data_IF_827262041667
#
_entry.id   IF_827262041667
#
_cell.length_a   1.000
_cell.length_b   1.000
_cell.length_c   1.000
_cell.angle_alpha   90.00
_cell.angle_beta   90.00
_cell.angle_gamma   90.00
#
_symmetry.space_group_name_H-M   'P 1'
#
loop_
_entity.id
_entity.type
_entity.pdbx_description
1 polymer ?
#
# COMPACT_ATOMS: atom_id res chain seq x y z
N UNK A 1 -3.26 -61.13 -7.12
CA UNK A 1 -3.16 -59.68 -6.30
C UNK A 1 -3.23 -58.50 -7.41
N UNK A 2 -4.63 -57.86 -7.54
CA UNK A 2 -4.62 -56.74 -7.80
C UNK A 2 -5.14 -55.54 -6.91
N UNK A 3 -4.57 -54.95 -5.96
CA UNK A 3 -4.69 -53.95 -5.06
C UNK A 3 -5.09 -52.64 -6.12
N UNK A 4 -6.50 -52.10 -6.35
CA UNK A 4 -7.17 -51.20 -7.02
C UNK A 4 -7.00 -49.80 -6.26
N UNK A 5 -5.64 -49.36 -6.56
CA UNK A 5 -5.40 -47.88 -6.24
C UNK A 5 -6.18 -46.27 -6.35
N UNK A 6 -6.97 -46.86 -6.94
CA UNK A 6 -7.93 -46.13 -7.95
C UNK A 6 -8.80 -45.66 -6.89
N UNK A 7 -8.93 -45.55 -5.24
CA UNK A 7 -9.47 -45.14 -4.02
C UNK A 7 -8.71 -43.86 -3.43
N UNK A 8 -8.03 -43.53 -4.05
CA UNK A 8 -6.97 -41.74 -3.06
C UNK A 8 -6.22 -40.72 -3.82
N UNK A 9 -7.28 -40.72 -4.69
CA UNK A 9 -6.83 -39.11 -5.16
C UNK A 9 -8.58 -38.52 -5.56
N UNK A 10 -9.21 -38.85 -3.85
CA UNK A 10 -9.92 -37.31 -3.88
C UNK A 10 -8.53 -36.61 -3.09
N UNK A 11 -8.11 -35.47 -4.03
CA UNK A 11 -7.81 -34.64 -3.56
C UNK A 11 -8.90 -34.13 -2.17
N UNK A 12 -9.00 -34.27 -1.43
CA UNK A 12 -9.83 -33.27 -0.66
C UNK A 12 -9.75 -32.37 -1.28
N UNK A 13 -10.91 -31.69 -1.84
CA UNK A 13 -11.14 -30.56 -2.46
C UNK A 13 -11.13 -29.51 -1.15
N UNK A 14 -9.74 -28.90 -1.07
CA UNK A 14 -9.81 -27.77 -0.04
C UNK A 14 -10.86 -26.73 -0.79
N UNK A 15 -11.75 -26.31 0.06
CA UNK A 15 -13.03 -25.29 -0.45
C UNK A 15 -12.25 -24.67 -1.13
N UNK A 16 -13.04 -24.36 -2.41
CA UNK A 16 -12.30 -23.30 -3.49
C UNK A 16 -12.06 -22.60 -2.72
N UNK A 17 -10.49 -22.10 -3.10
CA UNK A 17 -9.82 -21.23 -2.27
C UNK A 17 -10.35 -19.66 -2.68
N UNK A 18 -11.33 -18.76 -1.28
CA UNK A 18 -11.84 -17.48 -2.01
C UNK A 18 -11.33 -16.32 -2.69
N UNK A 19 -11.18 -16.05 -4.08
CA UNK A 19 -10.89 -14.41 -4.44
C UNK A 19 -11.76 -13.30 -3.76
N UNK A 20 -11.00 -12.92 -2.87
CA UNK A 20 -11.81 -11.46 -2.34
C UNK A 20 -10.92 -10.33 -2.91
N UNK A 21 -10.04 -10.40 -4.40
CA UNK A 21 -9.41 -9.41 -5.21
C UNK A 21 -10.30 -7.89 -4.93
N UNK A 22 -11.99 -8.46 -5.18
CA UNK A 22 -12.79 -7.12 -5.44
C UNK A 22 -12.23 -6.45 -4.17
N UNK A 23 -12.71 -7.13 -2.92
CA UNK A 23 -12.91 -6.34 -1.79
C UNK A 23 -11.47 -6.08 -1.46
N UNK A 24 -10.71 -6.50 -1.38
CA UNK A 24 -9.29 -5.85 -1.05
C UNK A 24 -9.30 -4.79 -1.63
N UNK A 25 -9.70 -4.79 -3.28
CA UNK A 25 -9.40 -3.48 -3.62
C UNK A 25 -10.66 -2.29 -3.49
N UNK A 26 -11.55 -2.74 -3.22
CA UNK A 26 -12.80 -1.57 -2.75
C UNK A 26 -11.70 -0.91 -1.38
N UNK A 27 -11.30 -1.58 -0.64
CA UNK A 27 -10.61 -1.29 0.51
C UNK A 27 -9.18 -0.15 0.53
N UNK A 28 -8.25 -0.71 -0.48
CA UNK A 28 -7.14 -0.04 -0.93
C UNK A 28 -7.63 1.47 -2.17
N UNK A 29 -8.79 1.38 -3.07
CA UNK A 29 -9.49 2.35 -3.63
C UNK A 29 -9.71 3.35 -2.70
N UNK A 30 -10.53 3.47 -1.78
CA UNK A 30 -11.42 3.90 -0.61
C UNK A 30 -9.98 5.07 0.07
N UNK A 31 -9.17 4.04 0.36
CA UNK A 31 -7.54 4.56 0.95
C UNK A 31 -7.44 5.44 0.05
N UNK A 32 -6.82 5.23 -1.31
CA UNK A 32 -6.42 6.00 -2.47
C UNK A 32 -6.82 7.25 -2.98
N UNK A 33 -8.34 7.27 -2.79
CA UNK A 33 -9.10 8.42 -2.98
C UNK A 33 -9.14 9.59 -1.94
N UNK A 34 -9.28 8.65 -0.48
CA UNK A 34 -9.31 10.15 0.68
C UNK A 34 -7.36 10.56 0.61
N UNK A 35 -6.29 9.81 0.16
CA UNK A 35 -5.23 10.65 0.23
C UNK A 35 -5.10 11.43 -1.53
N UNK A 36 -5.92 11.08 -2.19
CA UNK A 36 -5.72 11.92 -3.16
C UNK A 36 -6.41 13.42 -2.79
N UNK A 37 -7.33 13.48 -1.42
CA UNK A 37 -7.56 14.53 -1.21
C UNK A 37 -6.72 15.17 -0.14
N UNK A 38 -6.63 14.13 1.11
CA UNK A 38 -5.92 14.78 1.91
C UNK A 38 -4.39 15.22 1.74
N UNK A 39 -3.57 14.64 0.69
CA UNK A 39 -1.99 14.50 0.69
C UNK A 39 -1.88 15.89 -0.05
N UNK A 40 -2.81 16.55 -1.07
CA UNK A 40 -2.71 17.79 -1.70
C UNK A 40 -3.13 19.11 -1.20
N UNK A 41 -3.61 18.50 -0.13
CA UNK A 41 -3.86 19.88 1.39
C UNK A 41 -3.11 19.89 2.04
N UNK A 42 -1.79 18.91 2.37
CA UNK A 42 -1.01 19.27 3.27
C UNK A 42 0.05 20.00 2.53
N UNK A 43 0.17 19.68 0.95
CA UNK A 43 1.08 20.51 0.07
C UNK A 43 0.59 21.68 -0.15
N UNK A 44 -0.34 22.00 -0.28
CA UNK A 44 -1.05 23.30 -0.39
C UNK A 44 -1.08 24.31 0.40
N UNK A 45 -0.82 23.57 1.81
CA UNK A 45 -0.55 24.21 2.87
C UNK A 45 0.94 24.91 3.22
N UNK A 46 1.98 23.90 3.10
CA UNK A 46 3.02 24.01 2.88
C UNK A 46 3.50 25.05 1.67
N UNK A 47 3.04 24.96 0.80
CA UNK A 47 3.45 25.78 -0.58
C UNK A 47 2.57 27.71 -0.01
N UNK A 48 1.89 27.48 0.59
CA UNK A 48 0.63 28.87 1.17
C UNK A 48 1.63 29.33 2.77
N UNK A 49 2.76 28.85 2.98
CA UNK A 49 3.43 28.72 4.50
C UNK A 49 2.50 28.71 5.25
N UNK A 50 1.19 27.64 5.27
CA UNK A 50 -0.15 27.90 6.45
C UNK A 50 0.24 26.73 7.04
N UNK A 51 1.46 25.99 6.67
CA UNK A 51 1.44 24.56 7.66
C UNK A 51 2.01 25.09 9.05
N UNK A 52 1.01 24.38 9.67
CA UNK A 52 1.24 24.99 11.35
C UNK A 52 0.44 23.75 12.14
N UNK A 53 1.04 23.74 13.71
CA UNK A 53 0.41 22.17 14.11
C UNK A 53 -1.23 22.31 13.91
N UNK A 54 -1.99 23.19 14.10
CA UNK A 54 -3.50 23.25 13.64
C UNK A 54 -4.03 22.75 12.38
N UNK A 55 -3.22 23.25 11.57
CA UNK A 55 -3.52 23.12 10.16
C UNK A 55 -2.98 21.59 9.76
N UNK A 56 -1.97 21.61 9.89
CA UNK A 56 -1.10 20.05 9.43
C UNK A 56 -1.87 19.00 10.98
N UNK A 57 -1.60 19.29 11.51
CA UNK A 57 -2.43 18.01 12.71
C UNK A 57 -3.93 17.70 12.17
N UNK A 58 -4.39 18.38 11.75
CA UNK A 58 -6.03 18.39 11.44
C UNK A 58 -6.03 17.48 9.78
N UNK A 59 -4.77 16.99 9.69
CA UNK A 59 -4.62 16.80 8.15
C UNK A 59 -3.95 15.59 8.69
N UNK A 60 -3.10 15.22 9.86
CA UNK A 60 -2.59 13.85 10.42
C UNK A 60 -3.66 13.20 10.94
N UNK A 61 -4.37 13.84 11.30
CA UNK A 61 -5.17 12.89 12.34
C UNK A 61 -6.89 12.48 11.58
N UNK A 62 -6.88 13.24 10.25
CA UNK A 62 -7.44 12.19 8.95
C UNK A 62 -6.71 11.58 8.33
N UNK A 63 -5.20 11.42 8.19
CA UNK A 63 -4.40 10.44 7.72
C UNK A 63 -4.38 9.00 8.80
N UNK A 64 -4.54 9.07 9.94
CA UNK A 64 -4.39 8.35 11.11
C UNK A 64 -5.71 7.62 10.44
N UNK A 65 -6.63 8.37 10.68
CA UNK A 65 -8.47 7.74 10.40
C UNK A 65 -7.98 6.78 9.17
N UNK A 66 -7.93 7.05 7.83
CA UNK A 66 -8.17 6.38 7.08
C UNK A 66 -6.78 5.61 6.76
N UNK A 67 -5.77 5.83 6.77
CA UNK A 67 -4.95 4.55 6.84
C UNK A 67 -5.60 3.60 8.26
N UNK A 68 -5.74 3.52 9.08
CA UNK A 68 -6.26 2.74 10.18
C UNK A 68 -7.43 2.11 10.21
N UNK A 69 -8.41 3.08 9.21
CA UNK A 69 -9.80 2.24 8.58
C UNK A 69 -9.38 1.14 7.54
N UNK A 70 -8.46 1.55 6.38
CA UNK A 70 -8.16 0.21 5.87
C UNK A 70 -7.19 -1.13 5.90
N UNK A 71 -6.76 -0.53 7.02
CA UNK A 71 -5.62 -1.23 8.19
C UNK A 71 -6.46 -2.52 8.71
N UNK A 72 -7.69 -1.79 9.30
CA UNK A 72 -8.65 -2.78 9.72
C UNK A 72 -9.64 -3.46 8.89
N UNK A 73 -10.09 -3.04 7.92
CA UNK A 73 -11.11 -3.84 6.96
C UNK A 73 -10.41 -4.65 6.19
N UNK A 74 -8.86 -4.65 5.55
CA UNK A 74 -7.67 -5.56 5.12
C UNK A 74 -7.45 -6.28 6.50
N UNK A 75 -7.33 -6.49 7.58
CA UNK A 75 -7.54 -7.22 8.38
C UNK A 75 -8.34 -7.80 8.74
N UNK A 76 -9.91 -7.58 8.22
CA UNK A 76 -11.47 -8.73 8.71
C UNK A 76 -11.54 -8.92 6.65
N UNK A 77 -10.53 -8.97 5.76
CA UNK A 77 -10.75 -9.41 4.95
C UNK A 77 -10.45 -10.97 4.95
N UNK A 78 -10.87 -12.07 4.34
CA UNK A 78 -10.12 -13.78 4.37
C UNK A 78 -8.63 -13.21 3.44
N UNK A 79 -7.80 -13.93 3.51
CA UNK A 79 -7.04 -14.24 2.28
C UNK A 79 -7.55 -14.69 1.13
N UNK A 80 -6.83 -13.74 0.09
CA UNK A 80 -6.99 -14.03 -1.78
C UNK A 80 -6.20 -14.91 -1.65
N UNK A 81 -6.64 -15.97 -2.50
CA UNK A 81 -5.93 -16.82 -3.47
C UNK A 81 -5.70 -16.23 -5.10
N UNK A 82 -6.11 -14.60 -5.17
CA UNK A 82 -5.79 -14.04 -5.95
C UNK A 82 -6.07 -13.99 -7.63
N UNK A 83 -6.03 -13.21 -8.29
CA UNK A 83 -6.79 -13.19 -9.79
C UNK A 83 -5.51 -12.33 -10.43
N UNK A 84 -4.49 -13.27 -11.90
CA UNK A 84 -4.19 -12.65 -12.51
C UNK A 84 -4.54 -12.13 -14.31
N UNK A 85 -6.00 -12.93 -14.39
CA UNK A 85 -6.40 -12.66 -15.75
C UNK A 85 -8.03 -12.24 -15.61
N UNK A 86 -8.59 -12.20 -14.40
CA UNK A 86 -9.72 -11.37 -13.81
C UNK A 86 -9.38 -9.70 -13.46
N UNK A 87 -10.34 -9.06 -13.53
CA UNK A 87 -9.80 -7.50 -12.74
C UNK A 87 -10.71 -7.70 -11.46
N UNK A 88 -10.47 -6.93 -10.63
CA UNK A 88 -8.92 -6.51 -10.17
C UNK A 88 -7.96 -7.54 -10.04
N UNK A 89 -7.06 -7.47 -10.80
CA UNK A 89 -5.63 -8.30 -10.37
C UNK A 89 -5.30 -7.77 -9.03
N UNK A 90 -4.27 -9.41 -8.98
CA UNK A 90 -2.87 -9.27 -7.93
C UNK A 90 -2.49 -7.89 -7.83
N UNK A 91 -1.88 -7.69 -9.12
CA UNK A 91 -1.60 -6.80 -9.83
C UNK A 91 -1.60 -5.03 -9.66
N UNK A 92 -3.16 -5.24 -10.35
CA UNK A 92 -3.90 -3.91 -10.19
C UNK A 92 -3.77 -3.09 -8.69
N UNK A 93 -4.11 -4.12 -7.68
CA UNK A 93 -4.16 -4.20 -6.49
C UNK A 93 -2.82 -3.69 -5.95
N UNK A 94 -2.22 -4.14 -5.97
CA UNK A 94 -0.58 -4.17 -5.86
C UNK A 94 0.02 -2.62 -6.26
N UNK A 95 -0.32 -2.26 -7.00
CA UNK A 95 0.45 -0.63 -7.70
C UNK A 95 -0.36 0.02 -7.27
N UNK A 96 -2.17 0.18 -6.97
CA UNK A 96 -2.48 1.04 -6.38
C UNK A 96 -2.12 1.47 -5.17
N UNK A 97 -1.91 0.33 -4.28
CA UNK A 97 -1.77 0.06 -2.88
C UNK A 97 -0.24 1.11 -3.01
N UNK A 98 0.97 0.31 -3.49
CA UNK A 98 2.19 0.78 -3.65
C UNK A 98 2.27 2.49 -4.16
N UNK A 99 1.60 2.75 -4.55
CA UNK A 99 1.40 4.46 -5.15
C UNK A 99 1.10 4.91 -4.31
N UNK A 100 0.01 4.24 -3.28
CA UNK A 100 -0.61 5.08 -1.60
C UNK A 100 0.57 5.68 -0.76
N UNK A 101 1.63 4.26 -0.42
CA UNK A 101 2.71 4.71 0.30
C UNK A 101 3.73 5.54 -0.37
N UNK A 102 3.75 5.33 -1.54
CA UNK A 102 4.63 6.53 -2.22
C UNK A 102 4.35 7.58 -2.30
N UNK A 103 2.90 8.16 -2.28
CA UNK A 103 2.33 9.54 -2.18
C UNK A 103 2.27 9.78 -1.48
N UNK A 104 1.98 9.10 0.23
CA UNK A 104 2.22 8.89 1.57
C UNK A 104 3.45 9.66 1.71
N UNK A 105 4.60 9.18 1.58
CA UNK A 105 6.18 9.38 2.12
C UNK A 105 6.55 10.70 1.23
N UNK A 106 6.15 10.85 -0.08
CA UNK A 106 6.48 11.74 -1.04
C UNK A 106 6.00 13.34 -0.05
N UNK A 107 4.38 13.44 -0.11
CA UNK A 107 3.41 14.72 0.66
C UNK A 107 4.08 14.92 1.54
N UNK A 108 4.80 14.19 2.41
CA UNK A 108 4.94 14.27 3.89
C UNK A 108 6.06 14.75 4.04
N UNK A 109 7.37 14.34 3.30
CA UNK A 109 8.87 14.60 3.03
C UNK A 109 9.41 16.28 3.46
N UNK A 110 8.59 16.97 3.02
CA UNK A 110 9.13 18.31 3.41
C UNK A 110 8.29 18.88 4.49
N UNK A 111 7.99 18.21 5.30
CA UNK A 111 7.76 18.46 6.72
C UNK A 111 8.68 18.40 7.54
N UNK A 112 9.01 19.32 8.18
CA UNK A 112 10.44 19.31 9.37
C UNK A 112 9.50 20.02 10.55
N UNK A 113 10.49 19.67 11.35
CA UNK A 113 9.83 20.66 12.91
C UNK A 113 10.22 22.08 13.14
N UNK A 114 11.28 22.71 11.77
CA UNK A 114 10.79 23.83 11.48
C UNK A 114 9.93 24.69 11.11
N UNK A 115 9.10 23.87 10.51
CA UNK A 115 7.84 23.76 9.89
C UNK A 115 6.76 24.21 10.53
N UNK A 116 6.62 23.03 11.36
CA UNK A 116 5.55 22.51 12.55
C UNK A 116 6.50 21.73 13.30
N UNK A 117 6.24 22.28 14.51
CA UNK A 117 7.07 21.78 15.88
C UNK A 117 6.74 20.38 16.35
N UNK A 118 5.71 19.94 16.08
CA UNK A 118 5.20 18.59 16.74
C UNK A 118 5.20 17.39 15.59
N UNK A 119 5.77 17.94 14.28
CA UNK A 119 5.60 17.10 13.15
C UNK A 119 6.48 15.72 13.53
N UNK A 120 7.52 15.90 14.40
CA UNK A 120 7.79 14.06 14.55
C UNK A 120 7.23 13.17 15.73
N UNK A 121 6.26 13.67 16.27
CA UNK A 121 5.37 12.99 17.51
C UNK A 121 3.87 12.87 16.44
N UNK A 122 3.70 13.84 15.58
CA UNK A 122 2.64 12.90 14.50
C UNK A 122 3.06 12.33 13.56
N UNK A 123 4.36 11.91 13.29
CA UNK A 123 4.96 10.78 12.46
C UNK A 123 4.88 9.68 13.11
N UNK A 124 5.26 9.83 14.51
CA UNK A 124 5.41 8.67 15.11
C UNK A 124 4.01 8.23 15.83
N UNK A 125 3.02 8.73 15.54
CA UNK A 125 1.57 8.28 15.08
C UNK A 125 1.05 7.04 14.27
N UNK A 126 1.41 7.92 12.87
CA UNK A 126 1.32 7.95 11.83
C UNK A 126 1.90 6.27 11.33
N UNK A 127 2.97 6.37 11.50
CA UNK A 127 3.99 5.74 11.31
C UNK A 127 3.63 3.67 11.73
N UNK A 128 3.18 3.95 12.97
CA UNK A 128 2.84 2.15 13.15
C UNK A 128 1.37 2.12 12.53
N UNK A 129 0.42 3.01 11.93
CA UNK A 129 -0.60 2.80 11.28
C UNK A 129 -0.46 2.02 9.94
N UNK A 130 0.44 2.56 9.76
CA UNK A 130 0.77 3.04 8.13
C UNK A 130 1.23 1.31 7.94
N UNK A 131 2.45 0.53 9.25
CA UNK A 131 2.93 -0.28 8.69
C UNK A 131 2.04 -1.14 9.57
N UNK A 132 0.85 -1.70 10.42
CA UNK A 132 -0.04 -2.16 10.65
C UNK A 132 -1.06 -2.59 9.45
N UNK A 133 -1.14 -1.05 8.19
CA UNK A 133 -2.29 -1.54 7.41
C UNK A 133 -0.83 -2.34 6.36
N UNK A 134 0.00 -1.89 6.19
CA UNK A 134 1.16 -2.83 5.04
C UNK A 134 1.28 -4.82 5.48
N UNK A 135 0.69 -4.95 6.87
CA UNK A 135 1.19 -6.07 7.32
C UNK A 135 -0.34 -7.08 6.96
N UNK A 136 -1.63 -6.32 7.14
CA UNK A 136 -2.73 -6.52 7.10
C UNK A 136 -2.95 -6.94 5.32
N UNK A 137 -2.53 -6.03 4.75
CA UNK A 137 -2.51 -6.30 3.34
C UNK A 137 -1.66 -7.17 2.39
N UNK A 138 -0.73 -7.44 3.15
CA UNK A 138 0.36 -8.47 3.05
C UNK A 138 -0.10 -9.94 3.46
N UNK A 139 -0.74 -9.70 4.13
CA UNK A 139 -1.99 -10.98 4.64
C UNK A 139 -3.53 -11.36 3.84
N UNK A 140 -3.84 -9.89 3.52
CA UNK A 140 -4.76 -10.68 2.50
C UNK A 140 -4.64 -10.28 1.69
N UNK A 141 -3.56 -10.06 0.55
CA UNK A 141 -3.04 -10.34 -0.36
C UNK A 141 -1.30 -10.76 -0.47
N UNK A 142 -1.45 -12.15 -0.26
CA UNK A 142 -0.05 -12.55 -0.19
C UNK A 142 0.73 -12.53 -1.81
N UNK A 143 2.06 -12.12 -1.39
CA UNK A 143 3.13 -11.68 -2.68
C UNK A 143 2.52 -10.22 -3.15
N UNK A 144 1.41 -9.87 -2.79
CA UNK A 144 0.94 -8.46 -3.65
C UNK A 144 2.52 -7.64 -3.58
N UNK A 145 2.81 -7.32 -2.43
CA UNK A 145 4.07 -6.18 -2.41
C UNK A 145 5.15 -6.55 -3.17
N UNK A 146 5.45 -8.21 -2.80
CA UNK A 146 6.73 -8.60 -3.09
C UNK A 146 6.66 -8.23 -5.11
N UNK A 147 5.77 -8.41 -5.70
CA UNK A 147 6.03 -8.18 -6.89
C UNK A 147 5.88 -6.49 -7.09
N UNK A 148 6.09 -5.59 -6.44
CA UNK A 148 5.92 -4.13 -6.59
C UNK A 148 7.69 -4.11 -6.49
N UNK A 149 7.72 -4.51 -5.44
CA UNK A 149 9.28 -5.12 -4.90
C UNK A 149 10.15 -4.93 -6.06
N UNK A 150 9.89 -6.79 -6.66
CA UNK A 150 10.41 -7.02 -7.66
C UNK A 150 11.07 -5.88 -9.08
N UNK A 151 9.54 -5.52 -9.65
CA UNK A 151 9.64 -4.45 -10.02
C UNK A 151 10.23 -3.03 -9.92
N UNK A 152 10.22 -2.65 -8.99
CA UNK A 152 11.15 -1.57 -8.72
C UNK A 152 12.57 -1.92 -8.78
N UNK A 153 13.07 -3.53 -8.87
CA UNK A 153 14.26 -3.80 -8.87
C UNK A 153 14.32 -3.98 -10.35
N UNK A 154 13.70 -4.50 -10.96
CA UNK A 154 13.84 -4.37 -12.74
C UNK A 154 13.90 -3.20 -13.05
N UNK A 155 12.98 -2.40 -13.15
CA UNK A 155 12.93 -1.01 -13.16
C UNK A 155 14.71 -0.22 -12.91
N UNK A 156 15.04 -0.21 -12.00
CA UNK A 156 16.73 0.11 -11.42
C UNK A 156 17.46 -0.77 -12.47
N UNK A 157 17.30 -2.30 -12.52
CA UNK A 157 18.46 -2.58 -13.33
C UNK A 157 18.11 -2.13 -15.00
N UNK A 158 17.47 -2.15 -15.56
CA UNK A 158 16.92 -1.65 -16.55
C UNK A 158 17.87 -0.39 -17.02
N UNK A 159 17.21 0.77 -16.00
CA UNK A 159 17.71 2.10 -16.14
C UNK A 159 19.40 2.34 -15.52
N UNK A 160 19.94 1.34 -14.37
CA UNK A 160 21.05 1.21 -14.73
C UNK A 160 22.24 0.63 -16.12
N UNK A 161 21.13 -0.32 -16.74
CA UNK A 161 22.13 -1.03 -17.95
C UNK A 161 22.01 0.23 -19.43
N UNK A 162 20.93 1.38 -19.25
CA UNK A 162 20.88 2.12 -19.97
C UNK A 162 21.16 3.28 -20.04
N UNK A 163 22.15 3.56 -19.14
CA UNK A 163 22.88 4.76 -18.49
C UNK A 163 22.20 5.85 -17.75
N UNK A 164 20.74 5.86 -17.87
CA UNK A 164 19.73 6.72 -17.08
C UNK A 164 19.70 7.24 -15.64
N UNK A 165 21.56 7.39 -15.24
CA UNK A 165 21.61 7.45 -14.12
C UNK A 165 20.92 8.40 -12.86
N UNK A 166 20.36 9.86 -14.06
CA UNK A 166 19.36 10.68 -13.30
C UNK A 166 18.21 10.39 -12.87
N UNK A 167 17.42 9.24 -13.39
CA UNK A 167 15.99 8.53 -12.95
C UNK A 167 16.21 7.74 -12.18
N UNK A 168 17.99 6.56 -11.89
CA UNK A 168 18.33 5.54 -10.88
C UNK A 168 17.70 6.88 -9.30
N UNK A 169 18.65 8.05 -9.76
CA UNK A 169 18.75 8.69 -8.33
C UNK A 169 17.37 9.05 -8.02
N UNK A 170 16.11 9.30 -9.32
CA UNK A 170 14.84 10.20 -9.23
C UNK A 170 14.36 9.18 -8.51
N UNK A 171 14.21 7.73 -8.67
CA UNK A 171 13.55 6.77 -7.66
C UNK A 171 14.02 6.11 -6.33
N UNK A 172 15.34 7.36 -5.80
CA UNK A 172 15.44 6.88 -4.97
C UNK A 172 16.67 6.06 -4.02
N UNK A 173 17.10 5.55 -5.55
CA UNK A 173 17.97 4.36 -5.45
C UNK A 173 19.94 4.93 -5.76
#
# INVERSE_FOLDING_TARGET
MKLSIFSAFALASTALAANTNMDINNFVDSLSESLHIILPNILTLVAAHQANETSIGAQFAQLNTVWDTAGRDLGNVAPSDGSNTTAPTNDDISITFASTLSQTASSLSNLTPTLVANVNSMFSTLDPIVSGTVANFTTALPGGLALVHDLMLDAKQFFQAEGMSLTVTSLGF
#
